data_IF_879590914805
#
_entry.id   IF_879590914805
#
_cell.length_a   1.000
_cell.length_b   1.000
_cell.length_c   1.000
_cell.angle_alpha   90.00
_cell.angle_beta   90.00
_cell.angle_gamma   90.00
#
_symmetry.space_group_name_H-M   'P 1'
#
loop_
_entity.id
_entity.type
_entity.pdbx_description
1 polymer ?
#
# COMPACT_ATOMS: atom_id res chain seq x y z
N UNK A 1 11.59 -42.82 -25.43
CA UNK A 1 10.44 -43.62 -26.41
C UNK A 1 9.02 -42.74 -26.55
N UNK A 2 8.57 -41.84 -27.34
CA UNK A 2 7.50 -41.33 -27.52
C UNK A 2 6.58 -42.75 -27.82
N UNK A 3 5.47 -42.77 -26.69
CA UNK A 3 4.44 -43.85 -27.12
C UNK A 3 3.28 -43.66 -28.54
N UNK A 4 3.63 -42.45 -29.00
CA UNK A 4 2.28 -41.67 -29.74
C UNK A 4 3.00 -42.58 -31.12
N UNK A 5 1.44 -42.83 -31.59
CA UNK A 5 1.85 -42.65 -33.91
C UNK A 5 2.30 -41.02 -34.30
N UNK A 6 2.63 -41.58 -35.42
CA UNK A 6 3.56 -40.45 -36.27
C UNK A 6 2.11 -39.22 -36.59
N UNK A 7 0.94 -39.99 -37.14
CA UNK A 7 -0.24 -40.05 -37.78
C UNK A 7 -1.28 -39.47 -36.19
N UNK A 8 -1.03 -39.52 -35.17
CA UNK A 8 -1.87 -38.69 -34.05
C UNK A 8 -1.60 -37.36 -33.99
N UNK A 9 -2.77 -36.50 -34.46
CA UNK A 9 -2.20 -34.90 -33.70
C UNK A 9 -2.60 -34.61 -32.42
N UNK A 10 -1.35 -34.49 -31.95
CA UNK A 10 -1.12 -34.38 -30.57
C UNK A 10 -1.83 -33.03 -29.95
N UNK A 11 -2.47 -33.29 -28.72
CA UNK A 11 -3.42 -31.85 -28.33
C UNK A 11 -2.66 -31.77 -27.22
N UNK A 12 -2.62 -30.18 -27.06
CA UNK A 12 -1.46 -30.20 -25.82
C UNK A 12 -1.88 -30.37 -24.34
N UNK A 13 -3.18 -30.68 -24.21
CA UNK A 13 -4.38 -31.42 -23.72
C UNK A 13 -3.51 -32.58 -22.85
N UNK A 14 -2.59 -33.44 -23.85
CA UNK A 14 -2.04 -34.80 -23.93
C UNK A 14 -0.45 -34.80 -23.25
N UNK A 15 -0.02 -33.17 -23.28
CA UNK A 15 1.47 -33.17 -22.77
C UNK A 15 1.47 -32.38 -21.82
N UNK A 16 0.19 -31.40 -21.67
CA UNK A 16 0.71 -31.00 -20.10
C UNK A 16 -0.72 -31.60 -18.73
N UNK A 17 0.26 -31.97 -18.06
CA UNK A 17 -0.54 -32.40 -16.25
C UNK A 17 -0.61 -31.12 -15.71
N UNK A 18 -2.02 -30.59 -15.73
CA UNK A 18 -1.78 -29.82 -14.70
C UNK A 18 -1.84 -29.59 -12.99
N UNK A 19 -1.84 -31.03 -12.85
CA UNK A 19 -2.02 -31.60 -11.58
C UNK A 19 -0.96 -31.13 -10.48
N UNK A 20 0.64 -31.24 -10.94
CA UNK A 20 1.40 -30.89 -10.26
C UNK A 20 1.80 -29.40 -9.64
N UNK A 21 1.24 -28.06 -10.78
CA UNK A 21 1.41 -27.36 -10.33
C UNK A 21 0.16 -26.89 -9.30
N UNK A 22 -0.98 -27.00 -9.74
CA UNK A 22 -2.14 -27.07 -8.58
C UNK A 22 -1.99 -27.58 -7.40
N UNK A 23 -1.24 -28.66 -7.18
CA UNK A 23 -0.84 -29.14 -5.75
C UNK A 23 0.48 -28.05 -5.46
N UNK A 24 1.48 -27.78 -6.29
CA UNK A 24 2.24 -26.99 -5.70
C UNK A 24 2.21 -25.65 -5.27
N UNK A 25 1.02 -24.93 -5.98
CA UNK A 25 0.56 -24.04 -5.67
C UNK A 25 -0.63 -23.90 -4.15
N UNK A 26 -1.14 -24.65 -4.41
CA UNK A 26 -1.92 -25.13 -3.09
C UNK A 26 -1.22 -25.57 -1.36
N UNK A 27 -0.47 -26.22 -1.99
CA UNK A 27 0.71 -26.39 -0.69
C UNK A 27 1.59 -25.20 -0.48
N UNK A 28 1.65 -24.38 -1.00
CA UNK A 28 2.60 -22.89 -0.82
C UNK A 28 1.69 -22.54 0.05
N UNK A 29 0.02 -21.95 -0.28
CA UNK A 29 -0.76 -21.35 0.39
C UNK A 29 -1.20 -21.96 1.79
N UNK A 30 -1.22 -23.22 1.80
CA UNK A 30 -1.58 -24.28 3.10
C UNK A 30 -0.51 -24.09 3.87
N UNK A 31 0.49 -24.59 3.43
CA UNK A 31 1.42 -25.01 4.56
C UNK A 31 2.68 -24.02 4.40
N UNK A 32 3.11 -23.11 4.16
CA UNK A 32 4.30 -22.49 3.58
C UNK A 32 3.96 -21.15 4.99
N UNK A 33 5.23 -20.92 6.21
CA UNK A 33 5.23 -20.59 7.54
C UNK A 33 5.00 -18.30 6.94
N UNK A 34 4.99 -18.25 5.13
CA UNK A 34 4.99 -17.02 5.05
C UNK A 34 3.41 -16.52 4.52
N UNK A 35 2.66 -18.15 4.05
CA UNK A 35 1.29 -17.97 3.90
C UNK A 35 0.44 -17.56 5.64
N UNK A 36 0.30 -16.59 5.93
CA UNK A 36 0.03 -16.21 7.34
C UNK A 36 -1.68 -16.27 7.20
N UNK A 37 -2.62 -16.72 7.91
CA UNK A 37 -3.76 -16.07 7.85
C UNK A 37 -3.37 -14.36 8.66
N UNK A 38 -4.67 -13.38 7.66
CA UNK A 38 -4.84 -12.17 8.06
C UNK A 38 -5.35 -11.34 9.25
N UNK A 39 -4.55 -10.83 10.31
CA UNK A 39 -4.90 -10.38 11.20
C UNK A 39 -5.72 -9.42 10.94
N UNK A 40 -7.16 -9.44 11.44
CA UNK A 40 -8.48 -8.86 11.34
C UNK A 40 -8.96 -8.08 12.32
N UNK A 41 -8.55 -7.82 13.48
CA UNK A 41 -9.12 -7.41 14.75
C UNK A 41 -9.21 -6.14 14.50
N UNK A 42 -8.69 -5.14 14.36
CA UNK A 42 -9.13 -3.86 13.38
C UNK A 42 -8.27 -3.33 12.60
N UNK A 43 -8.62 -2.06 11.49
CA UNK A 43 -7.87 -1.70 9.98
C UNK A 43 -6.53 -1.64 10.38
N UNK A 44 -5.84 -1.02 11.66
CA UNK A 44 -4.30 -1.53 12.23
C UNK A 44 -3.78 -2.48 11.74
N UNK A 45 -4.19 -3.42 12.86
CA UNK A 45 -3.31 -5.33 12.80
C UNK A 45 -3.31 -5.25 11.12
N UNK A 46 -4.64 -5.28 10.30
CA UNK A 46 -4.19 -5.60 9.11
C UNK A 46 -3.31 -5.11 8.29
N UNK A 47 -3.06 -3.86 8.52
CA UNK A 47 -2.06 -2.61 7.80
C UNK A 47 -0.71 -3.48 7.78
N UNK A 48 -0.63 -3.52 9.47
CA UNK A 48 0.60 -4.13 9.84
C UNK A 48 1.13 -5.57 9.52
N UNK A 49 -0.01 -6.38 9.38
CA UNK A 49 0.37 -7.70 8.99
C UNK A 49 1.06 -7.97 7.76
N UNK A 50 0.05 -6.94 6.93
CA UNK A 50 0.44 -6.76 5.51
C UNK A 50 1.89 -5.94 5.23
N UNK A 51 2.41 -5.43 5.89
CA UNK A 51 3.68 -4.98 5.94
C UNK A 51 4.76 -5.45 6.73
N UNK A 52 4.57 -6.49 7.05
CA UNK A 52 5.50 -7.18 7.92
C UNK A 52 6.22 -7.73 7.06
N UNK A 53 7.60 -7.71 7.58
CA UNK A 53 8.91 -8.56 7.02
C UNK A 53 9.47 -9.58 7.90
N UNK A 54 10.15 -10.66 7.09
CA UNK A 54 10.14 -11.92 7.81
C UNK A 54 11.48 -12.46 6.80
N UNK A 55 12.70 -12.60 8.20
CA UNK A 55 13.84 -13.09 7.78
C UNK A 55 13.56 -15.00 7.73
N UNK A 56 12.48 -15.10 8.75
CA UNK A 56 12.49 -16.40 8.86
C UNK A 56 11.60 -17.25 7.45
N UNK A 57 11.73 -18.26 6.87
CA UNK A 57 10.60 -19.11 6.00
C UNK A 57 11.55 -19.96 5.14
N UNK A 58 10.86 -20.37 4.45
CA UNK A 58 11.88 -21.32 3.30
C UNK A 58 12.87 -20.70 2.86
N UNK A 59 14.26 -21.00 3.02
CA UNK A 59 15.53 -20.43 2.39
C UNK A 59 15.85 -19.58 3.35
N UNK A 60 15.01 -19.20 4.28
CA UNK A 60 15.91 -18.18 5.49
C UNK A 60 16.28 -18.91 6.46
N UNK A 61 16.29 -17.86 7.44
CA UNK A 61 17.14 -18.36 8.70
C UNK A 61 16.29 -18.84 9.99
N UNK A 62 16.55 -19.82 10.61
CA UNK A 62 15.72 -20.91 11.18
C UNK A 62 16.21 -19.67 13.12
N UNK A 63 15.16 -19.85 13.84
CA UNK A 63 15.11 -18.89 15.02
C UNK A 63 16.44 -19.22 15.56
N UNK A 64 16.69 -20.48 16.06
CA UNK A 64 18.30 -21.08 16.64
C UNK A 64 19.65 -20.14 15.87
N UNK A 65 19.71 -20.68 14.54
CA UNK A 65 21.02 -20.02 13.91
C UNK A 65 20.97 -18.47 13.72
N UNK A 66 19.58 -17.57 13.91
CA UNK A 66 19.94 -16.41 13.64
C UNK A 66 20.64 -15.69 14.98
N UNK A 67 21.92 -15.38 14.30
CA UNK A 67 22.82 -14.51 14.84
C UNK A 67 22.52 -13.20 15.74
N UNK A 68 22.85 -12.42 16.85
CA UNK A 68 22.80 -11.30 16.83
C UNK A 68 22.74 -10.19 16.25
N UNK A 69 23.44 -9.78 15.59
CA UNK A 69 24.07 -9.06 14.06
C UNK A 69 22.66 -9.36 13.56
N UNK A 70 22.02 -10.37 13.39
CA UNK A 70 20.67 -10.29 12.20
C UNK A 70 19.67 -9.68 13.31
N UNK A 71 19.59 -9.44 14.31
CA UNK A 71 18.40 -9.01 15.17
C UNK A 71 18.63 -7.83 15.41
N UNK A 72 19.81 -7.25 15.64
CA UNK A 72 20.19 -5.24 15.50
C UNK A 72 19.23 -4.65 14.72
N UNK A 73 19.06 -3.21 15.37
CA UNK A 73 19.01 -2.46 14.20
C UNK A 73 20.15 -2.20 13.57
N UNK A 74 20.25 -1.94 12.05
CA UNK A 74 21.36 -1.32 11.31
C UNK A 74 21.05 -0.27 10.89
N UNK A 75 22.00 0.82 10.75
CA UNK A 75 21.77 2.04 10.29
C UNK A 75 21.09 2.37 8.92
N UNK A 76 21.46 1.03 8.08
CA UNK A 76 20.87 0.96 6.76
C UNK A 76 19.19 0.63 6.23
N UNK A 77 18.82 0.52 7.93
CA UNK A 77 17.33 0.59 7.99
C UNK A 77 16.37 1.66 8.41
N UNK A 78 17.35 2.84 8.37
CA UNK A 78 16.37 3.92 8.36
C UNK A 78 15.50 4.38 7.52
N UNK A 79 14.25 5.27 7.75
CA UNK A 79 13.10 4.94 7.00
C UNK A 79 12.69 3.64 5.81
N UNK A 80 13.63 2.77 6.35
CA UNK A 80 12.88 1.41 5.47
C UNK A 80 12.28 0.81 6.55
N UNK A 81 12.73 0.16 7.58
CA UNK A 81 12.42 -0.65 8.62
C UNK A 81 12.07 -0.11 9.66
N UNK A 82 11.01 -0.19 10.60
CA UNK A 82 10.49 0.27 11.65
C UNK A 82 11.72 -0.58 12.97
N UNK A 83 12.19 0.71 13.60
CA UNK A 83 12.95 0.69 14.67
C UNK A 83 12.38 0.34 16.18
N UNK A 84 11.18 0.84 16.30
CA UNK A 84 10.07 0.47 17.16
C UNK A 84 9.44 -0.79 17.27
N UNK A 85 8.30 -1.39 16.17
CA UNK A 85 7.48 -2.33 15.99
C UNK A 85 8.58 -3.58 15.77
N UNK A 86 7.99 -4.21 16.27
CA UNK A 86 8.86 -5.93 16.48
C UNK A 86 8.35 -6.73 17.41
N UNK A 87 8.24 -8.39 17.04
CA UNK A 87 7.43 -8.94 18.23
C UNK A 87 8.38 -8.99 19.33
N UNK A 88 8.07 -9.08 20.47
CA UNK A 88 8.85 -9.82 21.87
C UNK A 88 9.15 -11.14 22.00
N UNK A 89 9.91 -11.05 22.40
CA UNK A 89 10.49 -12.86 22.87
C UNK A 89 11.27 -13.12 21.84
N UNK A 90 11.27 -14.53 21.46
CA UNK A 90 12.36 -15.12 20.24
C UNK A 90 12.51 -14.48 19.03
N UNK A 91 10.89 -13.73 18.11
CA UNK A 91 11.40 -13.63 16.76
C UNK A 91 11.11 -12.28 17.17
N UNK A 92 12.08 -11.20 17.92
CA UNK A 92 12.77 -10.03 17.77
C UNK A 92 13.55 -9.87 16.97
N UNK A 93 13.64 -9.24 16.22
CA UNK A 93 14.65 -8.61 15.34
C UNK A 93 14.30 -9.53 13.54
N UNK A 94 13.75 -10.31 13.96
CA UNK A 94 13.69 -11.27 12.70
C UNK A 94 12.17 -11.46 12.07
N UNK A 95 11.26 -10.33 12.32
CA UNK A 95 10.00 -10.10 12.18
C UNK A 95 10.11 -8.63 11.73
N UNK A 96 10.30 -7.75 11.19
CA UNK A 96 10.30 -6.26 11.28
C UNK A 96 9.21 -5.74 10.70
N UNK A 97 9.01 -4.66 10.22
CA UNK A 97 7.66 -4.22 9.58
C UNK A 97 8.26 -2.07 9.06
N UNK A 98 7.67 -2.60 7.79
CA UNK A 98 8.07 -1.68 7.15
C UNK A 98 7.38 -0.19 7.41
N UNK A 99 8.57 0.86 7.34
CA UNK A 99 8.51 2.10 7.63
C UNK A 99 7.24 3.19 6.66
N UNK A 100 6.71 4.21 7.27
CA UNK A 100 5.73 4.67 6.15
C UNK A 100 5.89 4.84 4.98
N UNK A 101 7.27 5.34 4.03
CA UNK A 101 7.56 5.74 2.69
C UNK A 101 8.05 4.68 2.64
N UNK A 102 8.61 3.78 2.92
CA UNK A 102 9.33 2.63 2.20
C UNK A 102 8.71 2.28 1.36
N UNK A 103 9.35 2.20 -0.06
CA UNK A 103 8.77 1.19 -1.47
C UNK A 103 10.27 0.48 -1.51
N UNK A 104 9.72 -0.96 -2.23
CA UNK A 104 10.19 -1.99 -2.68
C UNK A 104 10.53 -2.25 -4.65
N UNK A 105 11.24 -1.59 -4.78
CA UNK A 105 12.01 -1.78 -6.25
C UNK A 105 11.96 -3.27 -6.99
N UNK A 106 11.99 -3.40 -8.09
CA UNK A 106 11.37 -4.49 -9.22
C UNK A 106 12.99 -5.58 -8.91
N UNK A 107 13.75 -4.65 -7.86
CA UNK A 107 14.61 -5.87 -7.69
C UNK A 107 14.55 -6.61 -6.04
N UNK A 108 13.30 -6.14 -5.35
CA UNK A 108 13.48 -6.43 -4.04
C UNK A 108 14.34 -5.25 -2.65
N UNK A 109 14.84 -4.58 -3.44
CA UNK A 109 15.23 -3.51 -2.38
C UNK A 109 14.62 -3.03 -1.70
N UNK A 110 14.78 -2.22 -0.85
CA UNK A 110 13.92 -1.39 -0.12
C UNK A 110 14.51 0.14 -0.12
N UNK A 111 13.99 0.80 -0.71
CA UNK A 111 14.45 2.35 -0.74
C UNK A 111 13.17 3.38 0.39
N UNK A 112 14.31 4.43 0.33
CA UNK A 112 13.59 5.63 1.25
C UNK A 112 13.68 6.61 0.85
N UNK A 113 12.93 7.13 0.32
CA UNK A 113 12.41 8.57 0.52
C UNK A 113 13.32 9.79 1.00
N UNK A 114 14.21 10.92 -0.27
CA UNK A 114 14.49 12.04 0.24
C UNK A 114 14.59 13.16 -0.44
N UNK A 115 14.42 14.60 -0.43
CA UNK A 115 14.38 15.72 -0.94
C UNK A 115 15.86 16.27 -1.56
N UNK A 116 15.63 16.38 -2.49
CA UNK A 116 16.59 16.74 -3.30
C UNK A 116 17.21 18.93 -2.72
N UNK A 117 18.81 18.54 -2.36
CA UNK A 117 19.16 20.07 -2.05
C UNK A 117 20.06 20.49 -3.08
N UNK A 118 19.42 21.64 -3.65
CA UNK A 118 20.44 22.03 -4.84
C UNK A 118 21.34 23.59 -4.36
N UNK A 119 22.33 23.72 -4.77
CA UNK A 119 23.25 25.05 -4.39
C UNK A 119 22.59 26.06 -5.46
N UNK A 120 21.92 26.62 -4.82
CA UNK A 120 21.58 28.27 -5.40
C UNK A 120 21.88 29.29 -5.34
N UNK A 121 23.11 29.70 -6.40
CA UNK A 121 23.85 31.43 -6.23
C UNK A 121 23.00 32.40 -6.43
N UNK A 122 22.78 33.27 -5.47
CA UNK A 122 22.48 34.82 -5.52
C UNK A 122 23.33 35.94 -5.56
N UNK A 123 24.59 36.14 -6.26
CA UNK A 123 25.29 37.39 -5.98
C UNK A 123 26.27 36.27 -5.72
N UNK A 124 27.15 36.82 -4.54
CA UNK A 124 28.68 36.14 -3.72
C UNK A 124 27.76 35.00 -2.86
N UNK A 125 26.35 34.71 -2.25
CA UNK A 125 26.02 33.93 -1.43
C UNK A 125 25.69 32.66 -2.12
N UNK A 126 26.16 31.66 -1.94
CA UNK A 126 25.41 30.15 -1.86
C UNK A 126 24.37 29.93 -1.10
N UNK A 127 23.31 29.59 -1.34
CA UNK A 127 22.10 29.25 -0.44
C UNK A 127 21.93 27.97 -0.86
N UNK A 128 21.46 26.73 0.12
CA UNK A 128 21.10 25.85 -0.19
C UNK A 128 19.47 25.86 -0.13
N UNK A 129 18.88 25.69 -1.45
CA UNK A 129 17.19 25.23 -1.78
C UNK A 129 16.94 24.29 -1.55
N UNK A 130 16.18 23.62 -0.87
CA UNK A 130 15.21 22.05 -0.35
C UNK A 130 14.10 22.43 -2.07
N UNK A 131 14.30 21.39 -2.46
CA UNK A 131 13.03 21.13 -4.11
C UNK A 131 12.49 20.21 -3.94
N UNK A 132 11.10 20.27 -4.44
CA UNK A 132 10.28 19.29 -4.31
C UNK A 132 10.34 17.81 -4.87
N UNK A 133 11.68 17.70 -5.72
CA UNK A 133 11.95 16.57 -6.34
C UNK A 133 12.27 15.57 -5.17
N UNK A 134 11.35 14.64 -5.19
CA UNK A 134 11.85 13.25 -4.44
C UNK A 134 12.68 12.02 -4.97
N UNK A 135 13.69 11.69 -4.24
CA UNK A 135 14.47 10.87 -4.90
C UNK A 135 14.33 9.76 -3.87
N UNK A 136 13.76 8.29 -4.24
CA UNK A 136 14.32 6.88 -3.84
C UNK A 136 15.54 6.98 -3.69
N UNK A 137 16.19 6.54 -2.61
CA UNK A 137 17.48 5.60 -2.46
C UNK A 137 17.75 4.24 -1.87
N UNK A 138 18.41 3.27 -2.33
CA UNK A 138 18.89 2.07 -1.66
C UNK A 138 19.76 2.52 -0.59
N UNK A 139 20.03 1.63 0.54
CA UNK A 139 20.71 1.83 1.11
C UNK A 139 22.12 1.74 0.85
N UNK A 140 22.95 1.45 -0.42
CA UNK A 140 24.29 1.59 -0.86
C UNK A 140 24.54 3.06 -1.54
N UNK A 141 23.11 3.05 -2.42
CA UNK A 141 23.64 4.77 -2.76
C UNK A 141 23.22 5.73 -1.89
N UNK A 142 22.57 5.50 -0.56
CA UNK A 142 22.31 6.30 0.14
C UNK A 142 23.88 6.78 1.11
N UNK A 143 24.70 5.79 0.92
CA UNK A 143 26.10 5.88 2.03
C UNK A 143 26.99 7.52 0.71
N UNK A 144 27.11 7.45 -0.55
CA UNK A 144 27.36 7.87 -0.66
C UNK A 144 27.14 10.08 -0.90
N UNK A 145 26.08 10.52 -0.47
CA UNK A 145 25.60 11.47 0.15
C UNK A 145 25.41 11.74 1.42
N UNK A 146 25.92 13.20 1.46
CA UNK A 146 25.51 14.13 2.65
C UNK A 146 23.72 14.20 2.82
N UNK A 147 23.05 13.87 3.84
CA UNK A 147 21.88 13.32 3.85
C UNK A 147 21.35 14.26 5.92
N UNK A 148 21.01 15.35 5.60
CA UNK A 148 20.21 15.98 6.81
C UNK A 148 19.25 15.23 7.33
N UNK A 149 18.42 15.50 8.22
CA UNK A 149 17.59 15.30 8.99
C UNK A 149 16.42 16.53 8.41
N UNK A 150 15.22 16.21 8.67
CA UNK A 150 13.69 16.60 8.44
C UNK A 150 13.63 18.30 9.10
N UNK A 151 14.12 18.11 10.65
CA UNK A 151 13.52 19.41 11.62
C UNK A 151 14.70 20.25 11.42
N UNK A 152 16.01 20.36 10.80
CA UNK A 152 16.97 21.67 10.44
C UNK A 152 16.15 22.98 9.88
N UNK A 153 16.59 23.74 11.13
CA UNK A 153 16.46 25.27 10.33
C UNK A 153 15.54 25.83 9.15
N UNK A 154 14.73 26.25 8.48
CA UNK A 154 14.25 26.53 7.36
C UNK A 154 14.23 27.73 7.01
N UNK A 155 14.44 28.96 6.23
CA UNK A 155 13.49 30.19 5.82
C UNK A 155 12.81 29.51 4.56
N UNK A 156 11.80 29.39 4.74
CA UNK A 156 10.68 28.86 3.76
C UNK A 156 11.62 27.27 3.06
N UNK A 157 12.33 27.55 1.89
CA UNK A 157 12.81 26.39 1.05
C UNK A 157 14.14 26.59 1.20
N UNK A 158 15.25 27.61 2.02
CA UNK A 158 16.51 27.57 1.95
C UNK A 158 16.60 26.92 3.38
N UNK A 159 18.00 26.55 3.21
CA UNK A 159 18.59 26.33 4.72
C UNK A 159 19.04 26.96 5.04
N UNK A 160 19.05 27.35 6.82
CA UNK A 160 19.75 28.88 7.61
C UNK A 160 20.50 28.77 7.77
N UNK A 161 21.19 27.26 8.71
CA UNK A 161 22.16 27.22 9.41
C UNK A 161 23.67 26.89 8.66
N UNK A 162 24.83 27.45 8.92
CA UNK A 162 26.31 27.15 8.32
C UNK A 162 26.60 25.59 8.31
N UNK A 163 26.66 25.38 9.67
CA UNK A 163 26.85 23.99 10.35
C UNK A 163 25.55 23.10 10.11
N UNK A 164 25.27 21.97 9.98
CA UNK A 164 24.06 20.99 9.61
C UNK A 164 24.51 19.72 10.16
N UNK A 165 24.28 18.74 11.14
CA UNK A 165 24.25 17.72 11.59
C UNK A 165 23.77 16.80 9.76
N UNK A 166 24.72 16.03 9.27
CA UNK A 166 24.32 15.35 8.34
C UNK A 166 24.89 13.46 8.56
N UNK A 167 23.97 12.90 8.32
CA UNK A 167 24.61 10.97 8.46
C UNK A 167 25.54 11.09 6.62
N UNK A 168 26.06 10.31 6.84
CA UNK A 168 27.06 9.72 5.53
C UNK A 168 28.16 8.58 6.05
N UNK A 169 28.07 7.58 4.95
CA UNK A 169 28.20 6.20 5.44
C UNK A 169 28.13 5.47 6.77
N UNK A 170 26.83 5.92 7.40
CA UNK A 170 26.43 5.29 8.61
C UNK A 170 27.14 6.10 9.89
N UNK A 171 27.70 7.02 9.63
CA UNK A 171 27.79 7.77 11.02
C UNK A 171 26.99 9.07 10.40
N UNK A 172 27.25 9.97 12.27
CA UNK A 172 26.82 11.55 11.96
C UNK A 172 27.86 12.24 12.28
N UNK A 173 27.87 13.33 11.84
CA UNK A 173 28.94 14.13 11.44
C UNK A 173 28.35 15.66 11.31
N UNK A 174 29.28 16.58 11.58
CA UNK A 174 28.33 17.99 11.34
C UNK A 174 28.97 18.58 9.80
N UNK A 175 28.36 18.94 9.06
CA UNK A 175 29.12 19.48 7.80
C UNK A 175 28.83 20.86 7.75
N UNK A 176 29.55 21.59 6.49
CA UNK A 176 28.48 22.11 6.26
C UNK A 176 27.60 22.18 5.01
N UNK A 177 26.47 23.35 5.37
CA UNK A 177 25.18 23.38 4.90
C UNK A 177 25.42 23.26 3.29
N UNK A 178 26.51 23.98 2.32
CA UNK A 178 27.34 23.99 1.09
C UNK A 178 27.19 22.48 0.96
N UNK A 179 27.40 21.17 1.64
CA UNK A 179 27.87 19.91 1.16
C UNK A 179 26.40 19.42 1.65
N UNK A 180 25.29 19.40 2.03
CA UNK A 180 24.30 18.66 2.05
C UNK A 180 23.32 18.66 0.21
N UNK A 181 23.13 17.59 0.09
CA UNK A 181 22.81 17.26 -1.15
C UNK A 181 20.95 16.72 -0.85
N UNK A 182 20.80 15.97 0.19
CA UNK A 182 19.74 15.22 0.49
C UNK A 182 19.20 15.30 2.04
N UNK A 183 17.75 15.81 1.96
CA UNK A 183 17.17 16.28 3.44
C UNK A 183 16.15 14.79 3.50
N UNK A 184 15.84 14.54 4.77
CA UNK A 184 14.13 14.01 4.93
C UNK A 184 13.12 14.31 4.79
N UNK A 185 12.13 13.79 4.44
CA UNK A 185 11.03 14.55 4.28
C UNK A 185 10.30 14.87 5.27
N UNK A 186 9.71 13.78 6.25
CA UNK A 186 9.51 14.09 7.59
C UNK A 186 10.04 13.17 8.53
N UNK A 187 10.14 14.31 9.50
CA UNK A 187 10.54 13.20 10.52
C UNK A 187 9.72 11.97 10.50
N UNK A 188 8.57 11.57 10.77
CA UNK A 188 7.69 10.43 10.87
C UNK A 188 7.86 9.10 9.68
N UNK A 189 8.99 9.33 9.09
CA UNK A 189 9.53 8.36 7.76
C UNK A 189 10.16 7.84 8.22
N UNK A 190 10.85 7.93 9.63
CA UNK A 190 12.05 6.39 10.28
C UNK A 190 11.11 5.28 10.90
N UNK A 191 9.47 5.70 11.34
CA UNK A 191 8.99 4.55 12.22
C UNK A 191 7.68 4.03 11.06
N UNK A 192 7.21 3.02 11.57
CA UNK A 192 5.84 2.27 10.74
C UNK A 192 4.45 2.99 11.17
N UNK A 193 3.53 2.30 10.83
CA UNK A 193 2.14 2.80 10.88
C UNK A 193 1.84 2.65 12.12
N UNK A 194 2.36 1.79 13.39
CA UNK A 194 1.23 1.96 14.39
C UNK A 194 2.08 2.69 15.43
N UNK A 195 3.73 2.49 15.24
CA UNK A 195 4.22 3.88 15.97
C UNK A 195 4.21 5.24 15.25
N UNK A 196 3.73 5.08 14.33
CA UNK A 196 2.97 6.82 14.01
C UNK A 196 1.72 7.39 14.52
N UNK A 197 0.51 6.16 14.78
CA UNK A 197 -0.18 6.64 15.84
C UNK A 197 -0.04 7.21 17.25
N UNK A 198 1.31 6.85 17.62
CA UNK A 198 1.82 7.17 19.29
C UNK A 198 1.48 8.79 19.32
N UNK A 199 1.04 9.73 19.96
CA UNK A 199 1.34 11.12 20.19
C UNK A 199 2.21 10.70 21.19
N UNK A 200 3.33 12.25 20.55
CA UNK A 200 4.29 12.50 21.32
C UNK A 200 5.20 11.64 21.48
N UNK A 201 5.46 10.33 20.81
CA UNK A 201 6.48 9.33 20.45
C UNK A 201 7.97 9.68 20.95
N UNK A 202 8.57 11.25 20.49
CA UNK A 202 9.95 11.84 21.16
C UNK A 202 10.12 11.65 22.16
N UNK A 203 8.51 11.70 23.28
CA UNK A 203 9.33 11.72 24.94
C UNK A 203 8.60 10.19 25.93
N UNK A 204 8.77 9.14 24.37
CA UNK A 204 8.38 7.88 24.96
C UNK A 204 9.69 6.77 24.39
N UNK A 205 10.05 6.15 25.89
CA UNK A 205 10.66 5.00 25.47
C UNK A 205 11.25 3.99 24.64
N UNK A 206 11.67 3.82 24.02
CA UNK A 206 11.73 3.16 22.72
C UNK A 206 10.87 1.48 22.87
N UNK A 207 11.43 0.73 24.57
CA UNK A 207 10.18 -0.40 24.52
C UNK A 207 9.13 -0.24 24.98
N UNK A 208 8.63 1.32 25.46
CA UNK A 208 7.49 1.58 25.81
C UNK A 208 7.05 1.95 24.72
N UNK A 209 6.97 2.28 24.25
CA UNK A 209 6.97 2.57 22.39
C UNK A 209 6.34 1.36 21.57
N UNK A 210 7.37 0.61 21.63
CA UNK A 210 7.03 -1.04 20.91
C UNK A 210 5.67 -2.01 21.85
N UNK A 211 5.65 -1.66 23.63
CA UNK A 211 4.59 -2.20 23.68
C UNK A 211 3.18 -1.48 23.58
N UNK A 212 3.43 -0.07 23.35
CA UNK A 212 1.83 0.55 22.92
C UNK A 212 1.69 0.20 21.28
N UNK A 213 2.77 -0.03 20.37
CA UNK A 213 2.52 -0.40 19.33
C UNK A 213 1.55 -1.42 19.34
N UNK A 214 2.07 -3.01 19.77
CA UNK A 214 1.59 -4.05 20.05
C UNK A 214 0.18 -3.58 20.72
N UNK A 215 -0.35 -3.15 21.88
CA UNK A 215 -1.47 -2.77 22.49
C UNK A 215 -2.78 -2.50 21.45
N UNK A 216 -1.81 -0.86 20.32
CA UNK A 216 -3.01 -0.39 19.29
C UNK A 216 -3.63 -1.83 18.12
N UNK A 217 -2.64 -2.49 17.94
CA UNK A 217 -2.93 -3.98 17.10
C UNK A 217 -4.39 -4.74 17.76
N UNK A 218 -3.50 -4.94 18.94
CA UNK A 218 -4.57 -5.47 20.19
C UNK A 218 -6.46 -5.10 19.99
N UNK A 219 -6.31 -3.42 19.83
CA UNK A 219 -7.84 -3.05 20.11
C UNK A 219 -8.74 -3.88 19.85
N UNK A 220 -9.69 -3.87 20.44
CA UNK A 220 -11.22 -4.33 19.67
C UNK A 220 -11.94 -3.30 19.20
N UNK A 221 -12.19 -3.40 18.09
CA UNK A 221 -13.74 -2.46 17.97
C UNK A 221 -15.03 -2.26 18.75
N UNK A 222 -15.24 -0.88 19.21
CA UNK A 222 -16.48 -0.99 19.92
C UNK A 222 -17.48 -0.54 19.54
N UNK A 223 -18.56 -0.80 19.60
CA UNK A 223 -20.19 -0.01 18.64
C UNK A 223 -19.87 1.25 18.86
N UNK A 224 -19.59 2.42 20.09
CA UNK A 224 -19.12 3.58 19.98
C UNK A 224 -18.46 3.61 19.77
N UNK A 225 -17.22 3.75 18.62
CA UNK A 225 -16.02 4.37 18.93
C UNK A 225 -15.71 5.78 19.11
N UNK A 226 -14.93 6.33 19.83
CA UNK A 226 -14.43 7.66 20.23
C UNK A 226 -12.99 8.22 19.37
N UNK A 227 -12.84 9.29 18.93
CA UNK A 227 -11.57 9.54 18.53
C UNK A 227 -10.83 10.05 19.62
N UNK A 228 -9.25 9.80 19.63
CA UNK A 228 -8.35 10.44 20.66
C UNK A 228 -8.20 11.63 20.49
N UNK A 229 -8.45 12.44 22.07
CA UNK A 229 -8.14 14.36 22.07
C UNK A 229 -7.03 14.71 21.50
N UNK A 230 -6.21 13.69 21.50
CA UNK A 230 -5.11 14.27 20.92
C UNK A 230 -4.38 12.99 19.60
N UNK A 231 -4.43 13.52 18.48
CA UNK A 231 -4.41 12.78 17.33
C UNK A 231 -3.01 13.13 16.96
N UNK A 232 -2.30 12.20 15.75
CA UNK A 232 -1.25 12.48 15.01
C UNK A 232 -1.48 12.80 13.30
N UNK A 233 -2.68 12.61 13.13
CA UNK A 233 -3.38 12.67 11.78
C UNK A 233 -3.60 11.59 10.87
N UNK A 234 -2.68 10.52 11.90
CA UNK A 234 -2.74 9.01 11.09
C UNK A 234 -3.86 8.36 10.97
N UNK A 235 -4.80 8.84 11.53
CA UNK A 235 -5.77 8.18 12.12
C UNK A 235 -6.97 7.86 11.04
N UNK A 236 -6.82 8.96 10.62
CA UNK A 236 -7.58 9.26 9.15
C UNK A 236 -7.34 8.45 8.07
N UNK A 237 -5.89 8.01 7.84
CA UNK A 237 -5.43 7.23 6.72
C UNK A 237 -5.75 6.11 6.88
N UNK A 238 -5.01 5.91 8.37
CA UNK A 238 -5.59 4.06 9.13
C UNK A 238 -6.87 3.56 8.86
N UNK A 239 -7.70 4.47 8.81
CA UNK A 239 -8.89 3.61 9.01
C UNK A 239 -9.72 3.78 7.28
N UNK A 240 -9.32 4.88 6.79
CA UNK A 240 -9.61 4.37 5.61
C UNK A 240 -8.99 3.71 4.44
N UNK A 241 -7.46 2.98 4.94
CA UNK A 241 -7.17 1.49 4.44
C UNK A 241 -7.98 0.79 4.35
N UNK A 242 -7.90 -0.19 3.29
CA UNK A 242 -8.43 -2.01 3.31
C UNK A 242 -9.80 -2.18 3.51
N UNK A 243 -10.58 -1.27 2.84
CA UNK A 243 -11.98 -0.78 2.78
C UNK A 243 -12.84 -1.12 4.31
N UNK A 244 -12.30 -0.52 5.13
CA UNK A 244 -12.83 -0.57 6.14
C UNK A 244 -13.96 0.52 6.75
N UNK A 245 -14.04 1.66 5.38
CA UNK A 245 -14.65 2.66 5.45
C UNK A 245 -15.24 2.73 4.02
N UNK A 246 -16.56 2.56 4.03
CA UNK A 246 -17.20 3.22 2.42
C UNK A 246 -16.69 4.81 2.28
N UNK A 247 -16.02 4.31 0.83
CA UNK A 247 -15.75 6.35 0.31
C UNK A 247 -16.43 6.11 -0.74
N UNK A 248 -17.08 7.70 -1.15
CA UNK A 248 -18.04 7.55 -2.58
C UNK A 248 -16.74 8.01 -3.20
N UNK A 249 -17.01 6.49 -4.47
CA UNK A 249 -16.47 7.02 -5.60
C UNK A 249 -15.96 8.04 -6.24
N UNK A 250 -17.18 8.74 -6.89
CA UNK A 250 -17.66 10.12 -7.43
C UNK A 250 -18.20 11.06 -6.71
N UNK A 251 -17.84 12.46 -7.50
CA UNK A 251 -18.44 13.67 -6.36
C UNK A 251 -19.83 13.76 -7.14
N UNK A 252 -20.63 13.71 -6.16
CA UNK A 252 -21.98 14.26 -6.23
C UNK A 252 -22.76 14.40 -4.79
N UNK A 253 -24.45 14.97 -5.10
CA UNK A 253 -24.94 15.46 -3.89
C UNK A 253 -25.44 14.08 -3.52
N UNK A 254 -25.74 13.90 -2.14
CA UNK A 254 -26.54 13.04 -1.53
C UNK A 254 -27.79 13.50 -1.53
N UNK A 255 -28.85 12.26 -2.47
CA UNK A 255 -30.22 12.06 -2.68
C UNK A 255 -31.00 12.17 -1.45
N UNK A 256 -30.84 10.60 -0.85
CA UNK A 256 -30.86 10.01 0.42
C UNK A 256 -29.87 8.94 1.03
N UNK A 257 -29.97 9.01 2.31
CA UNK A 257 -29.43 8.43 3.34
C UNK A 257 -30.23 7.34 3.83
N UNK A 258 -30.23 6.10 4.17
CA UNK A 258 -30.76 5.13 5.19
C UNK A 258 -29.38 4.35 5.51
N UNK A 259 -30.00 3.83 6.52
CA UNK A 259 -29.51 2.51 7.61
C UNK A 259 -28.31 1.66 6.83
N UNK A 260 -28.76 1.32 5.99
CA UNK A 260 -28.33 0.22 4.72
C UNK A 260 -27.70 1.00 3.32
N UNK A 261 -28.35 1.92 2.99
CA UNK A 261 -27.94 2.58 1.40
C UNK A 261 -27.67 4.11 1.45
N UNK A 262 -26.67 4.97 0.66
CA UNK A 262 -26.44 5.62 0.43
C UNK A 262 -26.74 6.21 -0.73
N UNK A 263 -27.77 6.76 -1.90
CA UNK A 263 -27.84 7.22 -2.92
C UNK A 263 -27.24 8.53 -3.33
N UNK A 264 -26.52 8.73 -3.98
CA UNK A 264 -25.74 9.78 -4.34
C UNK A 264 -26.38 9.92 -6.10
N UNK A 265 -26.40 11.34 -6.26
CA UNK A 265 -27.06 12.11 -7.74
C UNK A 265 -25.43 12.47 -8.23
N UNK A 266 -25.31 12.28 -8.79
CA UNK A 266 -23.79 12.12 -9.70
C UNK A 266 -23.68 13.79 -10.60
N UNK A 267 -23.31 14.39 -10.28
CA UNK A 267 -22.73 16.13 -10.88
C UNK A 267 -22.31 15.51 -12.27
N UNK A 268 -21.85 14.77 -12.78
CA UNK A 268 -20.63 14.51 -13.97
C UNK A 268 -21.56 13.22 -15.09
N UNK A 269 -21.67 13.31 -15.90
CA UNK A 269 -21.77 12.25 -16.66
C UNK A 269 -20.95 11.34 -16.72
N UNK A 270 -19.78 11.50 -16.83
CA UNK A 270 -18.89 10.74 -17.80
C UNK A 270 -18.01 9.47 -16.23
N UNK A 271 -18.79 10.05 -14.81
CA UNK A 271 -18.76 9.40 -13.69
C UNK A 271 -19.68 8.36 -13.36
N UNK A 272 -20.85 8.79 -14.65
CA UNK A 272 -21.77 7.59 -14.38
C UNK A 272 -21.85 6.28 -14.90
N UNK A 273 -20.91 6.42 -15.78
CA UNK A 273 -20.42 5.24 -17.19
C UNK A 273 -19.36 3.84 -16.24
N UNK A 274 -18.64 4.87 -15.43
CA UNK A 274 -17.60 4.68 -14.79
C UNK A 274 -17.94 3.44 -13.46
N UNK A 275 -18.82 3.74 -13.33
CA UNK A 275 -19.64 2.98 -12.10
C UNK A 275 -20.66 1.90 -11.99
N UNK A 276 -20.81 1.15 -13.09
CA UNK A 276 -21.21 0.25 -13.75
C UNK A 276 -20.53 -0.78 -14.08
N UNK A 277 -19.63 -0.31 -14.35
CA UNK A 277 -18.35 -1.66 -14.15
C UNK A 277 -18.19 -1.98 -12.67
N UNK A 278 -18.11 -1.17 -12.12
CA UNK A 278 -17.50 -1.68 -10.53
C UNK A 278 -19.11 -1.65 -9.34
N UNK A 279 -19.61 -2.29 -9.51
CA UNK A 279 -21.35 -2.54 -8.94
C UNK A 279 -20.58 -4.06 -8.51
N UNK A 280 -19.36 -4.01 -7.74
CA UNK A 280 -18.77 -5.73 -7.29
C UNK A 280 -19.56 -5.00 -5.38
N UNK A 281 -20.93 -5.23 -5.70
CA UNK A 281 -21.56 -6.07 -4.01
C UNK A 281 -20.84 -7.06 -3.79
N UNK A 282 -20.36 -7.52 -2.13
CA UNK A 282 -20.00 -8.39 -1.44
C UNK A 282 -21.30 -9.29 -1.79
N UNK A 283 -21.31 -10.04 -2.99
CA UNK A 283 -22.07 -11.18 -3.17
C UNK A 283 -21.85 -11.58 -4.91
N UNK A 284 -22.33 -12.85 -5.07
CA UNK A 284 -22.36 -13.47 -6.10
C UNK A 284 -22.12 -12.77 -7.38
N UNK A 285 -21.38 -13.01 -8.68
CA UNK A 285 -21.25 -12.55 -9.45
C UNK A 285 -22.27 -12.16 -10.75
N UNK A 286 -23.14 -10.77 -10.50
CA UNK A 286 -24.17 -10.94 -11.34
C UNK A 286 -24.12 -9.97 -12.13
N UNK A 287 -23.90 -10.88 -13.33
CA UNK A 287 -23.53 -10.22 -14.65
C UNK A 287 -24.55 -9.26 -15.29
N UNK A 288 -24.02 -7.93 -15.11
CA UNK A 288 -24.98 -6.59 -15.51
C UNK A 288 -24.59 -6.24 -17.18
N UNK A 289 -25.50 -6.64 -17.81
CA UNK A 289 -25.40 -6.00 -19.53
C UNK A 289 -25.12 -4.63 -19.40
N UNK A 290 -24.28 -4.30 -20.71
CA UNK A 290 -23.66 -2.98 -20.20
C UNK A 290 -24.77 -1.58 -21.16
N UNK A 291 -24.77 -0.84 -20.53
CA UNK A 291 -25.89 0.24 -20.95
C UNK A 291 -25.30 0.77 -22.61
N UNK A 292 -23.98 0.41 -22.73
CA UNK A 292 -24.06 1.10 -24.57
C UNK A 292 -22.95 -0.42 -24.64
N UNK A 293 -23.45 -0.93 -25.74
CA UNK A 293 -22.95 -1.93 -26.58
C UNK A 293 -22.00 -1.63 -27.67
N UNK A 294 -20.88 -2.14 -27.87
CA UNK A 294 -20.02 -1.60 -29.13
C UNK A 294 -20.25 -2.47 -30.09
N UNK A 295 -20.51 -2.82 -31.11
CA UNK A 295 -20.47 -3.13 -32.15
C UNK A 295 -19.94 -2.50 -33.63
N UNK A 296 -19.18 -3.61 -34.14
CA UNK A 296 -18.56 -3.34 -35.58
C UNK A 296 -17.80 -1.73 -35.03
N UNK A 297 -17.08 -1.52 -34.46
CA UNK A 297 -16.56 0.16 -34.11
C UNK A 297 -17.71 1.41 -33.80
N UNK A 298 -19.18 0.90 -33.64
CA UNK A 298 -20.37 1.89 -33.71
C UNK A 298 -20.88 1.49 -32.20
N UNK A 299 -20.81 2.49 -31.17
CA UNK A 299 -22.23 2.56 -29.91
C UNK A 299 -23.35 2.46 -30.00
N UNK A 300 -23.69 1.51 -29.59
CA UNK A 300 -25.75 1.66 -29.66
C UNK A 300 -25.78 1.35 -28.30
N UNK A 301 -27.00 2.69 -27.73
CA UNK A 301 -27.63 2.79 -26.31
C UNK A 301 -28.18 1.39 -26.25
N UNK A 302 -28.25 0.57 -25.03
CA UNK A 302 -28.75 -0.53 -24.95
C UNK A 302 -30.47 0.00 -24.27
N UNK A 303 -31.41 -0.54 -24.93
CA UNK A 303 -32.43 -0.36 -24.32
C UNK A 303 -32.87 -0.87 -22.64
N UNK A 304 -32.89 0.63 -21.66
CA UNK A 304 -33.56 0.02 -20.29
C UNK A 304 -34.25 -0.82 -20.17
N UNK A 305 -34.95 -1.76 -20.73
CA UNK A 305 -35.82 -3.10 -20.78
C UNK A 305 -34.78 -4.14 -20.48
N UNK A 306 -33.67 -4.25 -21.58
CA UNK A 306 -32.43 -4.98 -21.33
C UNK A 306 -31.76 -5.07 -20.30
N UNK A 307 -31.73 -3.93 -19.81
CA UNK A 307 -30.94 -3.63 -18.42
C UNK A 307 -31.64 -4.02 -17.24
N UNK A 308 -32.75 -4.44 -17.23
CA UNK A 308 -33.66 -4.56 -16.10
C UNK A 308 -33.23 -6.39 -15.57
N UNK A 309 -32.25 -7.07 -16.16
CA UNK A 309 -32.19 -8.59 -16.04
C UNK A 309 -33.49 -9.48 -15.90
N UNK A 310 -34.83 -9.20 -15.90
CA UNK A 310 -35.84 -9.45 -15.80
C UNK A 310 -36.28 -10.26 -17.41
N UNK A 311 -35.95 -11.78 -17.57
CA UNK A 311 -36.21 -12.39 -18.52
C UNK A 311 -37.81 -12.38 -19.19
N UNK A 312 -38.91 -12.41 -18.54
CA UNK A 312 -40.15 -12.58 -19.26
C UNK A 312 -40.75 -11.11 -19.64
N UNK A 313 -40.26 -10.00 -18.98
CA UNK A 313 -40.28 -8.37 -19.70
C UNK A 313 -39.30 -8.49 -20.69
N UNK A 314 -38.04 -8.76 -21.39
CA UNK A 314 -37.26 -8.92 -22.14
C UNK A 314 -37.71 -9.97 -23.72
N UNK A 315 -38.20 -11.45 -23.24
CA UNK A 315 -39.44 -11.70 -24.11
C UNK A 315 -40.49 -11.12 -24.69
N UNK A 316 -40.91 -10.52 -23.79
CA UNK A 316 -42.34 -9.59 -24.27
C UNK A 316 -42.06 -8.43 -25.01
N UNK A 317 -40.98 -7.70 -24.53
CA UNK A 317 -40.23 -6.70 -25.51
C UNK A 317 -39.72 -7.47 -26.57
N UNK A 318 -39.28 -8.11 -26.81
CA UNK A 318 -38.40 -8.97 -28.27
C UNK A 318 -39.65 -9.31 -29.12
N UNK A 319 -40.70 -9.85 -28.36
CA UNK A 319 -41.69 -10.17 -29.76
C UNK A 319 -42.78 -9.26 -29.76
N UNK A 320 -42.56 -7.93 -29.26
CA UNK A 320 -43.24 -6.96 -29.74
C UNK A 320 -41.89 -5.77 -30.72
N UNK A 321 -41.40 -6.36 -31.11
CA UNK A 321 -39.69 -5.20 -31.67
C UNK A 321 -39.55 -6.54 -32.78
N UNK A 322 -40.26 -7.40 -32.36
CA UNK A 322 -39.62 -9.13 -33.52
C UNK A 322 -40.39 -8.09 -35.10
N UNK A 323 -41.06 -7.38 -35.61
CA UNK A 323 -41.69 -6.79 -37.10
C UNK A 323 -40.69 -5.57 -37.18
N UNK A 324 -39.50 -5.51 -37.52
CA UNK A 324 -38.89 -4.41 -37.88
C UNK A 324 -37.33 -5.27 -37.99
N UNK A 325 -37.33 -5.99 -39.09
CA UNK A 325 -36.06 -6.21 -39.54
C UNK A 325 -36.28 -6.74 -41.45
N UNK A 326 -36.32 -5.73 -41.82
CA UNK A 326 -36.15 -5.85 -43.60
C UNK A 326 -34.85 -7.29 -44.03
N UNK A 327 -35.28 -8.20 -44.40
CA UNK A 327 -34.11 -9.31 -45.16
C UNK A 327 -32.80 -8.24 -45.82
#
# INVERSE_FOLDING_TARGET
MSLVRPEEVVTPSMLVNARPIIAAISEFFRRNRLSSILDQVNPLAEIDNLRRLSVMGTGGVSRERASFSMRDIHTSQYSRICPIRSPEGQNIGLVTYLTLYARINPYGFLEAPFFKVVAEKKGNKTRMKVTDEIVYLTADDEEDYFITHADVSRDGIYLVDNWLPARHRGKFIEVDAEKIQLIDIIPRQVVGTSASLIPFLQHDDGTRALMGTHMQCQAVPLVKPEKPLVGTGMESLVAQSMGWVVKSPVNGLIASADADHITIEVTNKKDRESLEEKRYGVGVPAYTRPEILNWQGKKYSVPKILLSGNHKKVEAWRERHKRRAPL
#
